data_IF_293908049357
#
_entry.id   IF_293908049357
#
_cell.length_a   1.000
_cell.length_b   1.000
_cell.length_c   1.000
_cell.angle_alpha   90.00
_cell.angle_beta   90.00
_cell.angle_gamma   90.00
#
_symmetry.space_group_name_H-M   'P 1'
#
loop_
_entity.id
_entity.type
_entity.pdbx_description
1 polymer ?
#
# COMPACT_ATOMS: atom_id res chain seq x y z
N UNK A 1 -71.73 -23.65 -7.36
CA UNK A 1 -70.27 -24.17 -8.05
C UNK A 1 -69.50 -22.89 -8.32
N UNK A 2 -70.20 -21.57 -9.16
CA UNK A 2 -70.04 -20.32 -9.35
C UNK A 2 -68.94 -19.76 -8.62
N UNK A 3 -69.20 -19.49 -7.44
CA UNK A 3 -68.43 -18.46 -6.36
C UNK A 3 -66.90 -19.49 -6.21
N UNK A 4 -67.12 -20.61 -6.17
CA UNK A 4 -65.28 -20.96 -6.21
C UNK A 4 -64.42 -21.08 -7.49
N UNK A 5 -65.25 -20.49 -8.77
CA UNK A 5 -64.16 -20.53 -9.44
C UNK A 5 -64.12 -19.09 -10.10
N UNK A 6 -64.71 -18.02 -9.13
CA UNK A 6 -64.67 -16.96 -9.22
C UNK A 6 -63.92 -16.74 -8.16
N UNK A 7 -63.56 -17.21 -7.36
CA UNK A 7 -62.27 -16.88 -6.15
C UNK A 7 -60.80 -17.55 -7.01
N UNK A 8 -60.99 -18.61 -7.84
CA UNK A 8 -59.85 -19.30 -8.13
C UNK A 8 -59.12 -17.94 -9.40
N UNK A 9 -60.40 -17.14 -10.20
CA UNK A 9 -59.97 -16.40 -11.33
C UNK A 9 -59.20 -15.10 -10.44
N UNK A 10 -59.65 -14.41 -9.37
CA UNK A 10 -59.28 -13.73 -8.35
C UNK A 10 -57.36 -14.24 -8.04
N UNK A 11 -57.76 -15.08 -7.56
CA UNK A 11 -56.50 -15.72 -7.04
C UNK A 11 -55.02 -15.66 -8.26
N UNK A 12 -55.70 -16.42 -9.83
CA UNK A 12 -54.59 -16.48 -10.68
C UNK A 12 -54.26 -14.80 -11.05
N UNK A 13 -55.32 -14.37 -10.93
CA UNK A 13 -55.19 -12.29 -11.82
C UNK A 13 -54.21 -12.25 -10.43
N UNK A 14 -54.17 -11.71 -8.87
CA UNK A 14 -53.32 -11.91 -8.24
C UNK A 14 -52.30 -12.45 -8.01
N UNK A 15 -52.01 -13.69 -8.68
CA UNK A 15 -50.78 -14.36 -8.36
C UNK A 15 -49.94 -13.61 -10.20
N UNK A 16 -50.30 -13.88 -11.03
CA UNK A 16 -50.06 -12.82 -12.18
C UNK A 16 -49.13 -12.00 -12.12
N UNK A 17 -50.40 -10.37 -11.58
CA UNK A 17 -50.20 -9.63 -10.81
C UNK A 17 -48.69 -9.30 -10.53
N UNK A 18 -48.71 -10.19 -9.48
CA UNK A 18 -47.55 -10.04 -8.60
C UNK A 18 -46.07 -10.86 -9.04
N UNK A 19 -46.24 -11.67 -9.91
CA UNK A 19 -44.94 -12.46 -10.88
C UNK A 19 -44.61 -11.30 -12.21
N UNK A 20 -45.61 -10.75 -12.25
CA UNK A 20 -45.38 -9.26 -13.71
C UNK A 20 -44.62 -7.92 -12.77
N UNK A 21 -44.88 -7.83 -11.13
CA UNK A 21 -44.32 -6.97 -10.29
C UNK A 21 -42.66 -7.36 -9.80
N UNK A 22 -42.89 -8.38 -9.46
CA UNK A 22 -41.58 -8.78 -9.19
C UNK A 22 -40.56 -9.39 -10.28
N UNK A 23 -40.87 -9.42 -11.69
CA UNK A 23 -40.15 -9.49 -12.85
C UNK A 23 -39.44 -7.67 -13.22
N UNK A 24 -40.85 -7.15 -12.72
CA UNK A 24 -39.98 -5.91 -13.20
C UNK A 24 -39.11 -4.89 -12.28
N UNK A 25 -39.60 -5.10 -10.87
CA UNK A 25 -38.25 -4.98 -9.57
C UNK A 25 -36.97 -5.79 -10.14
N UNK A 26 -36.96 -7.01 -10.50
CA UNK A 26 -35.62 -7.50 -11.04
C UNK A 26 -34.72 -7.23 -11.96
N UNK A 27 -35.77 -6.59 -13.21
CA UNK A 27 -35.36 -6.22 -13.94
C UNK A 27 -34.42 -4.74 -13.43
N UNK A 28 -35.19 -3.82 -12.94
CA UNK A 28 -34.76 -2.54 -12.51
C UNK A 28 -33.44 -2.52 -11.22
N UNK A 29 -33.53 -3.56 -10.66
CA UNK A 29 -32.37 -3.97 -9.53
C UNK A 29 -31.50 -4.12 -10.56
N UNK A 30 -31.45 -5.39 -11.46
CA UNK A 30 -30.60 -5.11 -12.39
C UNK A 30 -29.82 -4.34 -13.18
N UNK A 31 -30.79 -3.42 -14.17
CA UNK A 31 -30.35 -2.38 -14.95
C UNK A 31 -29.67 -1.57 -13.62
N UNK A 32 -29.70 -0.78 -12.58
CA UNK A 32 -29.39 -0.12 -11.42
C UNK A 32 -27.86 -0.83 -11.26
N UNK A 33 -28.38 -2.10 -10.67
CA UNK A 33 -26.47 -2.44 -10.42
C UNK A 33 -25.36 -2.55 -11.93
N UNK A 34 -26.21 -2.63 -13.20
CA UNK A 34 -25.12 -2.53 -14.34
C UNK A 34 -24.95 -1.69 -14.87
N UNK A 35 -25.43 -0.45 -14.50
CA UNK A 35 -25.10 1.01 -14.40
C UNK A 35 -23.78 1.45 -13.72
N UNK A 36 -23.98 1.11 -12.09
CA UNK A 36 -22.98 1.41 -11.49
C UNK A 36 -22.03 0.78 -11.54
N UNK A 37 -21.82 -0.44 -12.13
CA UNK A 37 -21.13 -1.47 -12.40
C UNK A 37 -20.61 -1.33 -13.98
N UNK A 38 -21.01 -0.59 -15.17
CA UNK A 38 -20.90 -0.44 -16.33
C UNK A 38 -19.41 0.20 -16.42
N UNK A 39 -18.63 0.87 -15.15
CA UNK A 39 -17.54 1.46 -14.94
C UNK A 39 -16.20 0.64 -14.80
N UNK A 40 -16.63 -0.35 -14.71
CA UNK A 40 -15.77 -1.93 -14.63
C UNK A 40 -15.53 -2.48 -16.13
N UNK A 41 -16.27 -2.77 -16.76
CA UNK A 41 -16.55 -3.60 -17.75
C UNK A 41 -16.18 -3.01 -19.42
N UNK A 42 -15.83 -1.90 -19.12
CA UNK A 42 -15.35 -1.30 -20.69
C UNK A 42 -14.06 -0.95 -21.09
N UNK A 43 -13.09 -1.70 -20.47
CA UNK A 43 -11.63 -1.59 -20.58
C UNK A 43 -11.54 -2.55 -21.64
N UNK A 44 -11.43 -2.50 -22.81
CA UNK A 44 -10.39 -3.95 -23.74
C UNK A 44 -9.36 -4.12 -23.00
N UNK A 45 -9.12 -5.16 -22.84
CA UNK A 45 -7.62 -5.65 -22.55
C UNK A 45 -6.94 -5.81 -23.98
N UNK A 46 -6.27 -4.45 -23.75
CA UNK A 46 -5.40 -4.00 -24.79
C UNK A 46 -4.07 -4.99 -24.02
N UNK A 47 -3.33 -6.02 -24.91
CA UNK A 47 -2.52 -6.06 -23.94
C UNK A 47 -1.22 -5.33 -24.20
N UNK A 48 -0.83 -4.29 -23.06
CA UNK A 48 0.34 -3.86 -23.24
C UNK A 48 1.43 -4.46 -22.69
N UNK A 49 2.54 -4.55 -23.66
CA UNK A 49 3.35 -4.94 -23.32
C UNK A 49 4.38 -3.44 -22.66
N UNK A 50 4.43 -3.69 -21.25
CA UNK A 50 5.21 -2.55 -20.09
C UNK A 50 6.40 -3.82 -20.26
N UNK A 51 6.94 -3.60 -21.83
CA UNK A 51 8.47 -3.36 -21.44
C UNK A 51 9.06 -2.20 -21.76
N UNK A 52 9.17 -1.23 -21.28
CA UNK A 52 10.13 -0.74 -20.84
C UNK A 52 9.58 0.50 -19.94
N UNK A 53 9.90 0.60 -18.74
CA UNK A 53 9.96 1.60 -17.67
C UNK A 53 11.43 1.48 -17.74
N UNK A 54 12.69 1.92 -18.22
CA UNK A 54 14.18 1.86 -17.68
C UNK A 54 14.19 2.37 -16.19
N UNK A 55 14.21 1.24 -15.37
CA UNK A 55 14.34 1.32 -13.98
C UNK A 55 15.62 2.46 -14.27
N UNK A 56 15.96 3.27 -13.94
CA UNK A 56 17.24 4.36 -13.54
C UNK A 56 17.68 4.11 -12.40
N UNK A 57 18.55 2.88 -12.32
CA UNK A 57 19.01 2.06 -10.94
C UNK A 57 19.40 2.98 -10.15
N UNK A 58 19.21 3.68 -9.19
CA UNK A 58 19.64 4.96 -8.71
C UNK A 58 21.45 4.24 -8.30
N UNK A 59 22.08 5.03 -8.51
CA UNK A 59 23.72 4.62 -7.61
C UNK A 59 23.34 4.84 -6.46
N UNK A 60 24.63 4.06 -6.03
CA UNK A 60 25.06 3.76 -4.26
C UNK A 60 25.50 5.04 -3.78
N UNK A 61 25.33 5.25 -2.54
CA UNK A 61 25.78 7.08 -2.24
C UNK A 61 27.40 6.41 -1.24
N UNK A 62 27.50 4.66 -0.98
CA UNK A 62 28.63 4.25 -0.85
C UNK A 62 29.59 4.46 -1.27
N UNK A 63 29.14 4.85 -2.61
CA UNK A 63 30.53 4.41 -4.43
C UNK A 63 30.52 5.65 -5.04
N UNK A 64 29.34 6.70 -4.73
CA UNK A 64 29.64 8.40 -5.16
C UNK A 64 30.74 8.64 -4.72
N UNK A 65 31.09 9.50 -5.95
CA UNK A 65 32.54 10.16 -5.53
C UNK A 65 32.21 11.74 -5.02
N UNK A 66 33.30 12.49 -4.93
CA UNK A 66 32.86 14.04 -4.90
C UNK A 66 31.72 14.71 -6.22
N UNK A 67 32.30 14.66 -6.97
CA UNK A 67 31.66 15.40 -8.03
C UNK A 67 30.41 14.74 -8.65
N UNK A 68 30.13 13.44 -8.42
CA UNK A 68 28.70 13.24 -8.61
C UNK A 68 27.89 13.35 -7.42
N UNK A 69 28.31 13.85 -5.97
CA UNK A 69 27.69 14.30 -5.13
C UNK A 69 27.59 15.87 -5.26
N UNK A 70 28.64 16.55 -5.79
CA UNK A 70 28.09 17.87 -5.96
C UNK A 70 27.00 18.23 -7.21
N UNK A 71 27.16 17.45 -8.12
CA UNK A 71 25.85 17.45 -9.17
C UNK A 71 24.62 17.04 -8.48
N UNK A 72 24.76 17.33 -7.39
CA UNK A 72 22.94 17.54 -6.46
C UNK A 72 22.87 18.68 -6.03
N UNK A 73 21.73 19.33 -6.09
CA UNK A 73 21.29 20.59 -6.26
C UNK A 73 21.04 20.56 -4.50
N UNK A 74 21.69 22.07 -4.25
CA UNK A 74 22.35 22.06 -2.76
C UNK A 74 23.44 21.73 -2.19
N UNK A 75 23.86 20.36 -2.82
CA UNK A 75 25.66 19.48 -2.61
C UNK A 75 26.82 20.38 -2.92
N UNK A 76 27.48 21.42 -2.00
CA UNK A 76 28.30 22.02 -2.41
C UNK A 76 29.78 21.23 -1.69
N UNK A 77 30.63 21.68 -2.69
CA UNK A 77 32.04 20.88 -2.14
C UNK A 77 32.27 20.85 -0.56
N UNK A 78 31.57 21.75 0.34
CA UNK A 78 31.71 21.49 1.98
C UNK A 78 31.06 20.37 2.14
N UNK A 79 29.68 20.42 1.66
CA UNK A 79 28.88 18.68 1.64
C UNK A 79 29.31 17.72 1.56
N UNK A 80 29.49 17.48 0.26
CA UNK A 80 30.18 16.60 -0.65
C UNK A 80 31.47 16.23 0.14
N UNK A 81 32.00 16.80 0.32
CA UNK A 81 33.43 16.31 1.27
C UNK A 81 32.76 15.89 2.88
N UNK A 82 31.93 16.13 3.40
CA UNK A 82 31.03 16.01 4.89
C UNK A 82 30.60 14.83 4.51
N UNK A 83 29.73 13.96 3.40
CA UNK A 83 29.34 13.08 3.37
C UNK A 83 30.28 12.03 3.14
N UNK A 84 31.07 12.38 2.73
CA UNK A 84 32.34 11.52 2.52
C UNK A 84 33.57 11.07 3.38
N UNK A 85 33.77 11.75 4.23
CA UNK A 85 34.25 12.30 5.90
C UNK A 85 33.43 11.45 6.79
N UNK A 86 32.21 11.40 6.72
CA UNK A 86 31.25 10.78 8.02
C UNK A 86 31.51 9.40 7.08
N UNK A 87 31.65 8.58 5.98
CA UNK A 87 31.66 7.16 5.35
C UNK A 87 32.84 6.76 5.99
N UNK A 88 33.85 7.66 5.54
CA UNK A 88 35.12 7.08 6.20
C UNK A 88 35.42 6.92 7.78
N UNK A 89 34.87 7.66 8.42
CA UNK A 89 34.90 8.32 10.18
C UNK A 89 34.16 7.07 10.41
N UNK A 90 32.90 7.17 10.23
CA UNK A 90 31.98 5.69 10.51
C UNK A 90 31.83 4.82 9.86
N UNK A 91 32.19 4.37 8.93
CA UNK A 91 32.23 3.13 8.02
C UNK A 91 30.73 3.65 7.01
N UNK A 92 30.54 2.20 6.23
CA UNK A 92 29.94 2.79 5.24
C UNK A 92 28.67 3.51 5.66
N UNK A 93 28.15 3.82 4.98
CA UNK A 93 26.22 3.90 5.05
C UNK A 93 25.66 2.54 4.86
N UNK A 94 24.85 2.18 6.34
CA UNK A 94 23.72 1.44 6.36
C UNK A 94 22.65 2.17 6.29
N UNK A 95 22.25 3.19 6.36
CA UNK A 95 20.81 3.79 5.95
C UNK A 95 20.85 5.06 5.41
N UNK A 96 19.86 5.42 4.67
CA UNK A 96 20.44 7.14 4.00
C UNK A 96 20.11 7.68 5.43
N UNK A 97 18.80 7.71 6.37
CA UNK A 97 18.75 8.57 7.68
C UNK A 97 19.96 8.98 8.25
N UNK A 98 21.37 8.43 8.12
CA UNK A 98 22.52 8.60 8.71
C UNK A 98 22.79 10.07 8.06
N UNK A 99 22.79 10.44 6.74
CA UNK A 99 23.02 11.49 6.54
C UNK A 99 22.23 13.30 6.89
N UNK A 100 21.22 12.49 7.92
CA UNK A 100 20.86 13.65 8.91
C UNK A 100 22.01 14.10 10.26
N UNK A 101 23.01 12.96 10.40
CA UNK A 101 23.65 13.01 10.96
C UNK A 101 24.82 13.80 10.39
N UNK A 102 24.93 14.49 9.47
CA UNK A 102 25.87 15.42 9.02
C UNK A 102 25.65 17.17 9.03
N UNK A 103 26.26 17.72 9.63
CA UNK A 103 25.62 18.94 9.95
C UNK A 103 25.34 19.81 8.85
N UNK A 104 26.23 19.54 7.20
CA UNK A 104 25.77 20.26 6.43
C UNK A 104 25.10 20.27 5.35
N UNK A 105 24.43 19.22 5.55
CA UNK A 105 23.45 18.20 5.03
C UNK A 105 22.02 18.68 5.71
N UNK A 106 21.24 19.50 4.91
CA UNK A 106 20.02 20.26 5.83
C UNK A 106 18.65 19.25 5.21
N UNK A 107 17.59 19.83 5.09
CA UNK A 107 16.21 18.75 4.77
C UNK A 107 15.69 18.67 3.40
N UNK A 108 16.09 19.86 2.71
CA UNK A 108 15.88 20.15 1.28
C UNK A 108 17.26 18.82 0.55
N UNK A 109 18.29 19.14 1.14
CA UNK A 109 19.23 18.51 0.19
C UNK A 109 19.18 16.87 1.35
N UNK A 110 18.76 16.71 2.47
CA UNK A 110 18.81 15.02 2.47
C UNK A 110 17.40 14.20 1.29
N UNK A 111 16.01 15.21 1.47
CA UNK A 111 15.60 14.61 0.56
C UNK A 111 15.72 14.56 -0.96
N UNK A 112 16.78 15.31 -1.52
CA UNK A 112 16.75 15.17 -3.02
C UNK A 112 18.36 13.77 -3.05
N UNK A 113 18.99 13.74 -1.41
CA UNK A 113 19.84 12.98 -1.43
C UNK A 113 19.07 11.34 -1.67
N UNK A 114 17.65 11.44 -0.75
CA UNK A 114 16.73 10.12 -0.94
C UNK A 114 15.93 9.66 -2.32
N UNK A 115 16.03 10.76 -3.13
CA UNK A 115 15.61 10.63 -4.29
C UNK A 115 16.85 10.24 -5.59
N UNK A 116 17.89 10.21 -5.17
CA UNK A 116 18.46 9.99 -6.27
C UNK A 116 19.59 8.92 -5.75
N UNK A 117 20.00 8.74 -4.53
CA UNK A 117 21.20 7.36 -4.15
C UNK A 117 20.58 6.33 -3.34
N UNK A 118 20.82 5.23 -3.40
CA UNK A 118 20.58 4.11 -2.38
C UNK A 118 21.49 4.06 -1.40
N UNK A 119 21.42 3.24 -0.59
CA UNK A 119 22.21 2.41 0.49
C UNK A 119 22.32 1.21 0.29
N UNK A 120 23.49 0.32 -0.47
CA UNK A 120 22.69 -1.16 -0.60
C UNK A 120 24.24 -1.62 0.33
N UNK A 121 23.54 -1.79 1.65
CA UNK A 121 23.69 -2.92 2.49
C UNK A 121 24.49 -4.35 2.06
N UNK A 122 25.50 -4.37 2.16
CA UNK A 122 26.41 -5.15 1.58
C UNK A 122 25.95 -6.88 2.60
N UNK A 123 25.39 -7.41 2.11
CA UNK A 123 24.72 -8.57 2.63
C UNK A 123 23.54 -9.45 2.59
N UNK A 124 23.39 -9.89 1.53
CA UNK A 124 22.04 -10.76 1.00
C UNK A 124 20.70 -9.81 1.03
N UNK A 125 20.51 -8.88 -0.14
CA UNK A 125 19.45 -8.64 -1.29
C UNK A 125 19.08 -9.66 -1.89
N UNK A 126 18.38 -10.26 -1.70
CA UNK A 126 17.76 -10.72 -2.84
C UNK A 126 16.28 -9.27 -3.88
N UNK A 127 17.01 -8.79 -4.29
CA UNK A 127 16.26 -8.60 -6.08
C UNK A 127 14.65 -8.32 -5.54
N UNK A 128 14.24 -7.33 -4.87
CA UNK A 128 12.94 -7.10 -5.93
C UNK A 128 12.31 -5.55 -4.77
N UNK A 129 12.68 -4.45 -5.93
CA UNK A 129 12.22 -3.46 -5.43
C UNK A 129 11.89 -2.97 -6.62
N UNK A 130 10.50 -3.26 -7.17
CA UNK A 130 9.90 -1.89 -7.40
C UNK A 130 9.49 -1.08 -6.53
N UNK A 131 9.36 0.23 -6.90
CA UNK A 131 9.28 1.88 -5.97
C UNK A 131 7.49 1.02 -5.37
N UNK A 132 7.57 0.40 -4.11
CA UNK A 132 6.76 0.19 -3.45
C UNK A 132 7.41 0.06 -2.02
N UNK A 133 7.00 0.97 -0.94
CA UNK A 133 7.39 0.77 0.58
C UNK A 133 7.17 -0.81 0.71
N UNK A 134 8.37 -1.26 1.13
CA UNK A 134 8.30 -3.00 1.48
C UNK A 134 7.36 -2.57 2.31
N UNK A 135 6.34 -3.59 2.07
CA UNK A 135 4.75 -3.69 2.80
C UNK A 135 5.42 -4.26 4.32
N UNK A 136 5.17 -4.41 5.04
CA UNK A 136 5.05 -4.70 6.54
C UNK A 136 4.05 -6.55 6.49
N UNK A 137 4.75 -7.44 6.84
CA UNK A 137 3.51 -8.38 7.15
C UNK A 137 3.03 -8.81 8.10
N UNK A 138 1.62 -8.98 7.86
CA UNK A 138 1.05 -8.76 9.78
C UNK A 138 1.00 -10.17 9.97
N UNK A 139 1.33 -10.99 9.57
CA UNK A 139 1.77 -12.74 10.32
C UNK A 139 3.07 -12.51 10.53
N UNK A 140 3.95 -11.93 9.97
CA UNK A 140 5.75 -12.10 10.39
C UNK A 140 5.87 -11.41 11.18
N UNK A 141 5.80 -9.67 11.06
CA UNK A 141 6.42 -8.95 11.92
C UNK A 141 6.80 -8.84 13.15
N UNK A 142 7.90 -8.14 13.72
CA UNK A 142 7.74 -7.95 15.02
C UNK A 142 7.17 -6.47 15.04
N UNK A 143 7.22 -6.42 16.36
CA UNK A 143 6.68 -4.89 17.06
C UNK A 143 7.71 -3.95 16.54
N UNK A 144 8.80 -3.61 16.64
CA UNK A 144 9.84 -2.98 15.52
C UNK A 144 9.76 -2.94 13.91
N UNK A 145 9.19 -3.94 13.72
CA UNK A 145 8.60 -3.76 12.33
C UNK A 145 7.22 -3.00 11.89
N UNK A 146 6.62 -3.34 12.81
CA UNK A 146 5.04 -3.04 12.44
C UNK A 146 4.98 -1.21 12.98
N UNK A 147 5.88 -0.93 14.10
CA UNK A 147 6.27 0.30 14.58
C UNK A 147 7.16 1.22 13.08
N UNK A 148 7.50 0.52 12.36
CA UNK A 148 8.42 1.55 11.71
C UNK A 148 7.18 1.97 10.25
N UNK A 149 5.54 1.68 10.68
CA UNK A 149 4.73 2.34 9.46
C UNK A 149 3.87 3.17 10.30
N UNK A 150 3.83 4.44 9.89
CA UNK A 150 4.02 5.69 10.42
C UNK A 150 1.96 5.38 10.97
N UNK A 151 1.88 5.79 12.44
CA UNK A 151 0.48 5.35 13.27
C UNK A 151 0.15 4.41 13.51
N UNK A 152 1.18 3.64 13.68
CA UNK A 152 1.31 2.42 14.72
C UNK A 152 2.45 2.83 15.61
N UNK A 153 1.40 2.71 17.18
CA UNK A 153 1.86 2.85 18.22
C UNK A 153 2.70 0.99 18.67
N UNK A 154 3.52 1.63 19.27
CA UNK A 154 3.69 0.52 20.51
C UNK A 154 2.62 -0.66 20.91
N UNK A 155 1.42 -0.10 21.69
CA UNK A 155 0.26 -0.26 21.95
C UNK A 155 -0.52 -0.96 20.63
N UNK A 156 -0.86 -0.59 19.33
CA UNK A 156 -1.34 -1.05 18.64
C UNK A 156 -0.42 -2.34 17.80
N UNK A 157 0.91 -2.05 17.71
CA UNK A 157 1.57 -3.14 17.50
C UNK A 157 1.24 -4.48 18.42
N UNK A 158 1.57 -4.49 19.65
CA UNK A 158 1.10 -5.53 20.47
C UNK A 158 -0.32 -6.15 20.10
N UNK A 159 -1.10 -5.37 19.87
CA UNK A 159 -2.79 -5.91 19.54
C UNK A 159 -2.85 -6.71 18.59
N UNK A 160 -2.46 -6.35 17.06
CA UNK A 160 -2.06 -6.73 16.29
C UNK A 160 -1.25 -8.01 16.25
N UNK A 161 -0.37 -8.33 16.95
CA UNK A 161 0.24 -9.53 17.36
C UNK A 161 -0.33 -10.57 18.29
N UNK A 162 -0.73 -9.85 19.29
CA UNK A 162 -2.03 -10.56 19.77
C UNK A 162 -3.37 -11.08 19.08
N UNK A 163 -4.22 -10.11 18.41
CA UNK A 163 -5.02 -10.38 17.35
C UNK A 163 -4.68 -11.90 16.56
N UNK A 164 -3.54 -11.87 15.77
CA UNK A 164 -2.77 -13.04 15.42
C UNK A 164 -2.94 -14.54 16.01
N UNK A 165 -2.34 -13.96 17.33
CA UNK A 165 -2.00 -15.39 18.16
C UNK A 165 -3.45 -16.01 18.56
N UNK A 166 -4.34 -15.31 19.07
CA UNK A 166 -5.71 -15.31 19.63
C UNK A 166 -6.50 -15.93 18.59
N UNK A 167 -6.70 -15.20 17.52
CA UNK A 167 -7.43 -15.88 16.05
C UNK A 167 -6.76 -16.22 14.76
N UNK A 168 -5.55 -16.70 14.90
CA UNK A 168 -5.00 -17.03 14.26
C UNK A 168 -4.28 -15.64 12.74
N UNK A 169 -3.70 -15.93 12.09
CA UNK A 169 -2.95 -15.85 10.94
C UNK A 169 -4.26 -14.55 10.14
N UNK A 170 -4.03 -13.38 9.66
CA UNK A 170 -4.39 -12.37 8.74
C UNK A 170 -4.50 -13.04 7.48
N UNK A 171 -6.03 -13.32 7.10
CA UNK A 171 -6.27 -13.69 5.72
C UNK A 171 -6.21 -12.54 4.59
N UNK A 172 -6.49 -10.83 5.11
CA UNK A 172 -6.72 -9.79 4.70
C UNK A 172 -5.89 -9.28 5.29
N UNK A 173 -5.20 -8.00 4.76
CA UNK A 173 -4.53 -6.45 5.78
C UNK A 173 -6.30 -5.61 6.04
N UNK A 174 -7.43 -6.35 5.75
CA UNK A 174 -8.68 -5.70 5.87
C UNK A 174 -9.13 -6.07 7.85
N UNK A 175 -8.57 -7.14 7.94
CA UNK A 175 -9.12 -7.67 9.17
C UNK A 175 -8.53 -6.82 10.73
N UNK A 176 -7.16 -6.14 10.39
CA UNK A 176 -6.90 -4.75 11.05
C UNK A 176 -8.16 -4.51 11.65
N UNK A 177 -9.47 -3.83 10.94
CA UNK A 177 -10.14 -3.23 11.45
C UNK A 177 -10.59 -4.19 12.57
N UNK A 178 -10.59 -5.21 13.07
CA UNK A 178 -10.95 -6.25 14.23
C UNK A 178 -9.89 -6.13 15.19
N UNK A 179 -8.69 -5.44 14.97
CA UNK A 179 -8.20 -5.28 15.89
C UNK A 179 -8.31 -4.05 16.75
N UNK A 180 -7.64 -3.78 18.33
CA UNK A 180 -8.08 -2.81 19.68
C UNK A 180 -7.14 -1.76 19.01
N UNK A 181 -7.54 -0.61 18.95
CA UNK A 181 -6.95 0.95 18.76
C UNK A 181 -6.63 0.86 17.13
N UNK A 182 -7.19 -0.20 16.12
CA UNK A 182 -7.53 0.63 14.96
C UNK A 182 -8.57 0.92 14.38
N UNK A 183 -8.86 1.69 14.15
CA UNK A 183 -9.69 2.74 13.60
C UNK A 183 -9.94 2.97 12.08
N UNK A 184 -10.80 3.39 11.66
CA UNK A 184 -10.75 3.20 10.12
C UNK A 184 -10.26 4.14 9.39
N UNK A 185 -9.79 5.28 9.87
CA UNK A 185 -9.33 6.43 9.52
C UNK A 185 -7.52 6.00 10.02
N UNK A 186 -7.09 5.11 10.72
CA UNK A 186 -6.26 4.82 10.97
C UNK A 186 -5.64 3.98 10.07
N UNK A 187 -6.62 2.82 9.44
CA UNK A 187 -6.46 1.53 8.26
C UNK A 187 -6.44 2.18 7.10
N UNK A 188 -7.02 3.46 6.84
CA UNK A 188 -6.94 3.67 5.64
C UNK A 188 -5.75 4.30 5.30
N UNK A 189 -4.71 5.23 5.97
CA UNK A 189 -3.31 5.24 5.88
C UNK A 189 -2.53 4.30 6.18
N UNK A 190 -2.57 2.89 6.74
CA UNK A 190 -1.50 2.30 6.77
C UNK A 190 -1.65 1.44 5.76
N UNK A 191 -2.86 0.86 5.37
CA UNK A 191 -3.21 -0.77 4.35
C UNK A 191 -2.57 -0.59 3.61
N UNK A 192 -1.94 0.25 2.93
CA UNK A 192 -1.27 -0.27 1.25
C UNK A 192 0.42 -0.39 1.54
N UNK A 193 0.45 0.49 2.93
CA UNK A 193 2.20 0.04 3.78
C UNK A 193 1.88 -1.79 3.95
N UNK A 194 0.84 -2.62 4.24
CA UNK A 194 0.68 -3.65 5.02
C UNK A 194 0.40 -4.76 3.92
N UNK A 195 1.02 -6.04 4.54
CA UNK A 195 0.46 -7.25 3.47
C UNK A 195 -0.01 -8.35 4.36
N UNK A 196 -0.51 -9.34 4.24
CA UNK A 196 -0.84 -10.68 4.78
C UNK A 196 0.32 -11.80 4.73
#
# INVERSE_FOLDING_TARGET
>A
MKGKVRNAIIIAAGVLILTVMLTVVLYYYNDKVMRDNAWVFSVEETSYNENSYSYVQKPDLNSADLETLMQIKGVGRKTAHDIINYREKHGKFTSMSQLKEISSVDDEVYMILCSRFTVTSSGYYTKNESYGTRKVNLNTATVNELMSVEGITEEIAKNIILRRKDHGDYTSVRELLDTEGVTITLYSKISDKLTV
#
